data_IF_537102059117
#
_entry.id   IF_537102059117
#
_cell.length_a   1.000
_cell.length_b   1.000
_cell.length_c   1.000
_cell.angle_alpha   90.00
_cell.angle_beta   90.00
_cell.angle_gamma   90.00
#
_symmetry.space_group_name_H-M   'P 1'
#
loop_
_entity.id
_entity.type
_entity.pdbx_description
1 polymer ?
#
# COMPACT_ATOMS: atom_id res chain seq x y z
N UNK A 1 25.75 -15.17 -25.82
CA UNK A 1 24.28 -15.96 -25.13
C UNK A 1 23.11 -15.07 -25.11
N UNK A 2 22.15 -15.91 -25.71
CA UNK A 2 20.62 -15.22 -25.90
C UNK A 2 20.37 -15.95 -23.99
N UNK A 3 19.90 -14.33 -23.65
CA UNK A 3 19.50 -14.20 -22.44
C UNK A 3 18.25 -15.61 -21.97
N UNK A 4 18.27 -16.34 -21.66
CA UNK A 4 17.31 -17.35 -21.56
C UNK A 4 16.03 -16.43 -21.21
N UNK A 5 14.75 -16.80 -21.64
CA UNK A 5 13.80 -15.97 -21.38
C UNK A 5 13.35 -16.27 -20.11
N UNK A 6 12.68 -15.17 -19.16
CA UNK A 6 12.21 -15.56 -18.19
C UNK A 6 10.82 -16.54 -18.18
N UNK A 7 10.58 -17.90 -17.77
CA UNK A 7 9.38 -18.39 -17.92
C UNK A 7 8.34 -17.59 -18.39
N UNK A 8 8.11 -18.24 -19.88
CA UNK A 8 6.83 -17.33 -20.90
C UNK A 8 5.69 -16.80 -20.14
N UNK A 9 5.61 -16.07 -19.04
CA UNK A 9 4.24 -15.97 -18.61
C UNK A 9 4.16 -14.32 -18.91
N UNK A 10 4.26 -14.68 -20.42
CA UNK A 10 2.93 -13.29 -20.98
C UNK A 10 2.18 -13.29 -20.30
N UNK A 11 1.87 -13.09 -19.39
CA UNK A 11 0.65 -12.61 -18.25
C UNK A 11 -0.56 -12.69 -19.15
N UNK A 12 -1.80 -13.70 -19.42
CA UNK A 12 -2.62 -13.54 -20.14
C UNK A 12 -3.48 -12.02 -20.18
N UNK A 13 -3.06 -11.53 -20.94
CA UNK A 13 -3.80 -10.02 -21.14
C UNK A 13 -5.21 -10.33 -20.56
N UNK A 14 -5.67 -9.71 -19.38
CA UNK A 14 -7.31 -10.38 -19.44
C UNK A 14 -8.20 -9.70 -20.64
N UNK A 15 -8.97 -10.36 -20.79
CA UNK A 15 -9.86 -10.42 -21.58
C UNK A 15 -10.75 -8.43 -22.30
N UNK A 16 -10.21 -7.55 -21.06
CA UNK A 16 -11.39 -6.45 -20.92
C UNK A 16 -9.94 -5.45 -21.28
N UNK A 17 -10.15 -4.65 -22.35
CA UNK A 17 -9.29 -3.58 -23.05
C UNK A 17 -9.40 -2.63 -21.88
N UNK A 18 -9.72 -1.28 -23.35
CA UNK A 18 -9.33 0.00 -22.25
C UNK A 18 -10.75 0.64 -21.53
N UNK A 19 -11.94 -0.43 -21.76
CA UNK A 19 -13.56 -0.10 -21.38
C UNK A 19 -13.23 -0.78 -20.00
N UNK A 20 -12.67 -1.60 -19.35
CA UNK A 20 -12.28 -1.68 -17.91
C UNK A 20 -11.71 -0.58 -16.92
N UNK A 21 -11.51 0.19 -17.65
CA UNK A 21 -10.94 1.71 -17.09
C UNK A 21 -11.87 2.64 -16.48
N UNK A 22 -13.15 2.15 -17.54
CA UNK A 22 -14.33 3.44 -17.21
C UNK A 22 -14.60 3.06 -15.91
N UNK A 23 -14.76 4.48 -15.42
CA UNK A 23 -15.45 4.78 -13.86
C UNK A 23 -14.65 4.22 -12.54
N UNK A 24 -13.20 4.02 -12.92
CA UNK A 24 -12.28 3.17 -12.13
C UNK A 24 -12.04 4.03 -11.13
N UNK A 25 -11.79 5.25 -11.26
CA UNK A 25 -11.82 6.59 -10.09
C UNK A 25 -12.68 6.72 -9.51
N UNK A 26 -13.93 6.61 -9.95
CA UNK A 26 -14.91 7.21 -8.79
C UNK A 26 -15.61 5.49 -8.01
N UNK A 27 -14.64 4.52 -8.61
CA UNK A 27 -15.46 3.25 -7.67
C UNK A 27 -13.93 3.52 -6.43
N UNK A 28 -12.74 3.23 -7.00
CA UNK A 28 -11.34 3.73 -5.56
C UNK A 28 -12.17 4.63 -4.84
N UNK A 29 -12.79 5.94 -5.61
CA UNK A 29 -12.87 7.24 -4.33
C UNK A 29 -13.67 6.40 -3.39
N UNK A 30 -14.66 4.95 -3.75
CA UNK A 30 -15.46 4.91 -2.92
C UNK A 30 -14.38 4.01 -1.45
N UNK A 31 -13.28 3.55 -1.29
CA UNK A 31 -12.35 3.32 -0.68
C UNK A 31 -11.66 3.75 0.01
N UNK A 32 -10.98 4.81 -1.46
CA UNK A 32 -9.76 5.69 -0.74
C UNK A 32 -10.59 7.40 -1.10
N UNK A 33 -10.85 7.61 0.16
CA UNK A 33 -11.34 8.72 0.47
C UNK A 33 -10.30 10.41 0.50
N UNK A 34 -10.86 11.49 0.01
CA UNK A 34 -10.27 12.72 0.17
C UNK A 34 -9.28 12.98 -0.85
N UNK A 35 -8.72 11.91 -1.98
CA UNK A 35 -7.96 11.82 -3.18
C UNK A 35 -8.07 11.95 -4.74
N UNK A 36 -9.42 12.52 -5.48
CA UNK A 36 -9.95 12.63 -6.47
C UNK A 36 -9.04 12.43 -7.27
N UNK A 37 -8.19 14.13 -6.86
CA UNK A 37 -6.95 14.33 -8.39
C UNK A 37 -5.98 13.42 -8.32
N UNK A 38 -5.77 12.65 -7.06
CA UNK A 38 -4.82 11.85 -7.37
C UNK A 38 -5.32 10.17 -8.15
N UNK A 39 -6.56 9.75 -7.48
CA UNK A 39 -6.92 9.06 -7.99
C UNK A 39 -7.33 8.47 -9.53
N UNK A 40 -7.70 9.55 -9.91
CA UNK A 40 -7.47 10.15 -11.80
C UNK A 40 -5.90 10.17 -12.32
N UNK A 41 -5.21 10.21 -11.82
CA UNK A 41 -3.80 10.19 -12.23
C UNK A 41 -3.20 8.96 -12.08
N UNK A 42 -3.45 7.91 -11.20
CA UNK A 42 -3.80 6.84 -10.99
C UNK A 42 -4.15 5.78 -11.92
N UNK A 43 -5.45 5.79 -12.43
CA UNK A 43 -5.92 5.60 -13.35
C UNK A 43 -5.23 5.69 -14.83
N UNK A 44 -4.57 6.99 -14.74
CA UNK A 44 -4.06 7.56 -15.75
C UNK A 44 -2.95 6.34 -16.31
N UNK A 45 -2.03 6.60 -15.31
CA UNK A 45 -0.53 5.55 -14.88
C UNK A 45 -1.25 4.47 -15.16
N UNK A 46 -2.24 3.89 -14.89
CA UNK A 46 -2.19 2.55 -15.04
C UNK A 46 -2.82 2.18 -16.71
N UNK A 47 -3.78 2.94 -17.17
CA UNK A 47 -4.18 3.05 -18.17
C UNK A 47 -3.32 3.50 -19.45
N UNK A 48 -2.18 3.95 -19.48
CA UNK A 48 -1.51 4.84 -20.21
C UNK A 48 -0.92 3.48 -21.19
N UNK A 49 -0.25 2.15 -21.02
CA UNK A 49 0.10 0.79 -21.43
C UNK A 49 -1.07 0.53 -22.47
N UNK A 50 -2.23 0.57 -22.14
CA UNK A 50 -3.41 0.09 -23.20
C UNK A 50 -3.86 0.95 -23.98
N UNK A 51 -3.44 2.78 -24.25
CA UNK A 51 -3.83 3.36 -25.35
C UNK A 51 -2.48 3.61 -25.76
N UNK A 52 -1.06 3.80 -25.62
CA UNK A 52 0.24 3.76 -26.36
C UNK A 52 0.89 2.69 -26.96
N UNK A 53 0.63 1.58 -25.90
CA UNK A 53 1.04 0.37 -26.50
C UNK A 53 2.63 0.26 -25.52
N UNK A 54 3.21 -0.88 -25.12
CA UNK A 54 4.61 -0.87 -24.74
C UNK A 54 4.91 -2.15 -25.49
N UNK A 55 6.37 -2.06 -25.52
CA UNK A 55 7.44 -3.06 -26.41
C UNK A 55 8.08 -3.63 -25.37
N UNK A 56 7.89 -4.81 -26.14
CA UNK A 56 9.04 -5.95 -26.08
C UNK A 56 9.17 -6.73 -24.22
N UNK A 57 10.46 -6.43 -23.65
CA UNK A 57 10.79 -6.74 -22.74
C UNK A 57 10.51 -5.69 -21.58
N UNK A 58 10.36 -4.80 -21.95
CA UNK A 58 9.77 -3.15 -20.87
C UNK A 58 8.97 -3.94 -20.24
N UNK A 59 8.97 -2.71 -19.38
CA UNK A 59 7.91 -2.44 -18.12
C UNK A 59 6.48 -1.97 -18.81
N UNK A 60 5.12 -2.34 -18.79
CA UNK A 60 4.51 -1.80 -19.33
C UNK A 60 4.22 -0.43 -19.19
N UNK A 61 4.82 -0.05 -17.63
CA UNK A 61 4.58 1.63 -17.12
C UNK A 61 5.62 1.60 -16.09
N UNK A 62 5.98 2.40 -16.06
CA UNK A 62 7.27 3.13 -14.64
C UNK A 62 6.47 4.55 -13.99
N UNK A 63 6.03 4.75 -12.74
CA UNK A 63 5.55 5.45 -12.55
C UNK A 63 6.01 6.04 -10.33
N UNK A 64 5.71 6.86 -10.10
CA UNK A 64 6.15 7.44 -8.80
C UNK A 64 4.80 7.35 -8.14
N UNK A 65 4.43 6.85 -7.45
CA UNK A 65 3.39 7.31 -6.13
C UNK A 65 3.92 7.84 -4.89
N UNK A 66 3.56 9.32 -4.48
CA UNK A 66 4.37 10.03 -3.43
C UNK A 66 3.56 11.12 -2.73
N UNK A 67 3.80 11.53 -1.47
CA UNK A 67 2.99 12.22 -0.74
C UNK A 67 3.03 12.30 0.28
N UNK A 68 1.95 12.82 1.73
CA UNK A 68 2.12 12.46 2.97
C UNK A 68 2.38 11.08 3.53
N UNK A 69 2.46 10.98 4.48
CA UNK A 69 2.10 9.64 5.33
C UNK A 69 0.55 9.06 5.51
N UNK A 70 -0.03 8.41 5.36
CA UNK A 70 -1.41 7.38 5.54
C UNK A 70 -2.32 8.44 4.87
N UNK A 71 -2.14 9.02 3.19
CA UNK A 71 -2.80 10.10 2.99
C UNK A 71 -3.28 8.37 1.77
N UNK A 72 -3.72 7.23 1.84
CA UNK A 72 -4.51 6.00 1.19
C UNK A 72 -3.28 5.50 0.21
N UNK A 73 -1.96 6.02 0.00
CA UNK A 73 -1.24 5.50 -1.24
C UNK A 73 -0.91 4.14 -1.29
N UNK A 74 -0.77 2.94 -0.22
CA UNK A 74 -1.12 1.38 -0.11
C UNK A 74 -2.33 1.00 -0.71
N UNK A 75 -3.56 1.61 -0.36
CA UNK A 75 -4.68 1.19 0.20
C UNK A 75 -5.22 1.33 -1.55
N UNK A 76 -4.61 2.27 -2.27
CA UNK A 76 -5.25 2.90 -3.16
C UNK A 76 -4.64 1.99 -4.32
N UNK A 77 -3.09 1.46 -4.45
CA UNK A 77 -2.53 0.26 -5.31
C UNK A 77 -3.34 -1.03 -5.52
N UNK A 78 -3.60 -1.27 -3.68
CA UNK A 78 -4.06 -2.87 -3.53
C UNK A 78 -5.72 -2.82 -4.17
N UNK A 79 -6.51 -1.38 -3.63
CA UNK A 79 -8.03 -1.51 -4.40
C UNK A 79 -7.86 -1.18 -5.91
N UNK A 80 -6.95 -0.52 -6.69
CA UNK A 80 -6.95 -0.87 -8.39
C UNK A 80 -6.46 -2.03 -8.68
N UNK A 81 -5.72 -2.49 -8.42
CA UNK A 81 -5.22 -4.08 -8.22
C UNK A 81 -6.06 -5.09 -8.34
N UNK A 82 -7.21 -4.98 -7.53
CA UNK A 82 -8.22 -5.78 -7.11
C UNK A 82 -9.08 -5.50 -7.75
N UNK A 83 -9.64 -4.57 -8.18
CA UNK A 83 -10.63 -3.88 -9.00
C UNK A 83 -10.22 -4.36 -10.25
N UNK A 84 -8.94 -4.38 -11.00
CA UNK A 84 -8.65 -4.02 -12.04
C UNK A 84 -8.55 -5.47 -12.49
N UNK A 85 -8.38 -6.48 -11.98
CA UNK A 85 -8.74 -8.26 -11.27
C UNK A 85 -9.68 -8.61 -11.54
N UNK A 86 -10.85 -7.69 -11.08
CA UNK A 86 -12.05 -8.09 -10.68
C UNK A 86 -13.08 -7.65 -12.48
N UNK A 87 -12.43 -6.79 -12.94
CA UNK A 87 -12.83 -6.12 -14.26
C UNK A 87 -12.22 -6.91 -15.36
N UNK A 88 -11.25 -7.96 -14.76
CA UNK A 88 -10.60 -8.95 -16.23
C UNK A 88 -9.55 -8.13 -16.56
N UNK A 89 -9.31 -7.39 -16.09
CA UNK A 89 -7.95 -5.98 -16.75
C UNK A 89 -6.77 -6.38 -16.28
N UNK A 90 -6.29 -7.20 -15.31
CA UNK A 90 -5.41 -7.92 -14.83
C UNK A 90 -5.75 -9.19 -14.73
N UNK A 91 -4.58 -9.81 -14.16
CA UNK A 91 -4.41 -11.43 -14.19
C UNK A 91 -4.88 -12.05 -12.83
N UNK A 92 -4.36 -11.15 -11.80
CA UNK A 92 -4.37 -10.73 -10.56
C UNK A 92 -4.39 -10.10 -9.52
N UNK A 93 -5.41 -9.24 -7.96
CA UNK A 93 -4.65 -8.51 -7.75
C UNK A 93 -4.28 -8.48 -7.00
N UNK A 94 -2.78 -9.76 -6.92
CA UNK A 94 -1.78 -9.51 -6.01
C UNK A 94 -0.80 -8.30 -5.97
N UNK A 95 -0.21 -7.66 -5.95
CA UNK A 95 0.90 -6.90 -5.82
C UNK A 95 2.47 -7.40 -5.05
N UNK A 96 3.56 -7.59 -5.85
CA UNK A 96 4.42 -8.29 -5.53
C UNK A 96 5.17 -6.54 -5.02
N UNK A 97 5.34 -6.29 -3.42
CA UNK A 97 6.07 -5.21 -2.46
C UNK A 97 7.73 -5.74 -2.17
N UNK A 98 8.38 -5.09 -2.39
CA UNK A 98 9.67 -4.72 -2.11
C UNK A 98 10.20 -3.98 -1.14
N UNK A 99 10.60 -3.67 0.14
CA UNK A 99 10.83 -3.05 1.08
C UNK A 99 12.69 -3.08 0.90
N UNK A 100 13.36 -2.02 -0.08
CA UNK A 100 14.72 -1.50 -0.55
C UNK A 100 15.71 -1.45 0.80
N UNK A 101 14.94 -0.83 1.97
CA UNK A 101 15.58 -0.88 3.25
C UNK A 101 16.19 -1.80 3.77
N UNK A 102 15.76 -3.29 3.51
CA UNK A 102 16.59 -4.64 3.63
C UNK A 102 17.68 -4.79 3.10
N UNK A 103 17.93 -3.32 1.91
CA UNK A 103 19.23 -4.21 0.83
C UNK A 103 20.12 -2.92 1.17
N UNK A 104 20.59 -2.56 2.54
CA UNK A 104 21.61 -0.82 2.85
C UNK A 104 22.87 -1.36 2.68
N UNK A 105 23.50 -2.42 1.97
CA UNK A 105 25.31 -2.64 1.62
C UNK A 105 24.69 -3.44 0.58
N UNK A 106 25.82 -3.95 -0.10
CA UNK A 106 26.59 -4.76 -1.26
C UNK A 106 26.79 -6.31 -0.94
N UNK A 107 26.63 -6.73 0.43
CA UNK A 107 26.26 -7.90 0.79
C UNK A 107 25.31 -8.46 0.79
N UNK A 108 24.02 -7.52 0.34
CA UNK A 108 23.04 -8.66 0.42
C UNK A 108 22.47 -8.05 -1.30
N UNK A 109 23.51 -8.28 -2.41
CA UNK A 109 23.11 -8.24 -3.28
C UNK A 109 22.45 -9.17 -4.15
N UNK A 110 23.05 -10.78 -3.65
CA UNK A 110 22.18 -12.28 -3.70
C UNK A 110 20.92 -12.04 -3.47
N UNK A 111 20.11 -11.66 -2.10
CA UNK A 111 19.18 -11.53 -1.76
C UNK A 111 18.83 -10.62 -2.61
N UNK A 112 18.85 -9.18 -3.19
CA UNK A 112 18.08 -8.28 -3.46
C UNK A 112 17.91 -8.86 -5.29
N UNK A 113 18.92 -9.55 -5.71
CA UNK A 113 18.55 -10.24 -7.14
C UNK A 113 17.95 -10.90 -7.19
N UNK A 114 17.35 -12.13 -5.97
CA UNK A 114 16.91 -12.87 -6.00
C UNK A 114 15.32 -12.66 -5.30
N UNK A 115 15.43 -12.17 -4.67
CA UNK A 115 13.77 -11.07 -4.41
C UNK A 115 13.32 -10.55 -5.44
N UNK A 116 13.84 -9.58 -6.22
CA UNK A 116 13.66 -8.63 -7.24
C UNK A 116 13.43 -9.85 -8.46
N UNK A 117 13.72 -10.79 -8.53
CA UNK A 117 13.91 -12.11 -9.51
C UNK A 117 12.17 -12.30 -9.24
N UNK A 118 12.06 -12.75 -8.06
CA UNK A 118 10.97 -13.30 -7.57
C UNK A 118 9.55 -12.33 -7.80
N UNK A 119 9.64 -10.94 -7.35
CA UNK A 119 8.81 -10.36 -7.80
C UNK A 119 8.32 -9.99 -9.65
N UNK A 120 9.34 -9.99 -10.26
CA UNK A 120 9.46 -10.00 -11.27
C UNK A 120 8.53 -11.16 -12.25
N UNK A 121 8.79 -12.21 -11.95
CA UNK A 121 8.21 -12.99 -11.41
C UNK A 121 6.73 -13.67 -11.44
N UNK A 122 6.17 -12.90 -10.20
CA UNK A 122 5.15 -13.48 -9.73
C UNK A 122 4.45 -13.53 -10.53
N UNK A 123 2.50 -14.04 -10.27
CA UNK A 123 1.84 -13.60 -11.08
C UNK A 123 0.88 -12.08 -11.10
N UNK A 124 0.79 -11.63 -10.50
CA UNK A 124 0.93 -9.93 -10.16
C UNK A 124 1.19 -9.34 -10.93
N UNK A 125 0.37 -8.47 -11.60
CA UNK A 125 0.99 -6.65 -12.38
C UNK A 125 1.89 -6.43 -11.93
N UNK A 126 1.71 -5.90 -10.55
CA UNK A 126 2.37 -4.73 -10.11
C UNK A 126 3.72 -5.07 -9.19
N UNK A 127 5.02 -4.40 -9.30
CA UNK A 127 5.50 -4.70 -8.32
C UNK A 127 6.22 -2.95 -8.04
N UNK A 128 6.01 -2.74 -6.07
CA UNK A 128 6.19 -1.50 -5.74
C UNK A 128 7.34 -1.96 -4.99
N UNK A 129 8.18 -0.70 -4.78
CA UNK A 129 9.60 -0.51 -4.58
C UNK A 129 9.54 0.92 -3.47
N UNK A 130 9.74 0.42 -1.88
CA UNK A 130 9.81 1.48 -1.12
C UNK A 130 10.95 1.50 -0.27
N UNK A 131 10.86 2.50 0.52
CA UNK A 131 12.40 3.17 0.34
C UNK A 131 13.41 3.34 0.09
N UNK A 132 13.54 3.41 -0.94
CA UNK A 132 14.54 3.62 -2.17
C UNK A 132 15.80 4.33 -1.80
N UNK A 133 15.41 5.24 -0.64
CA UNK A 133 16.50 6.10 0.34
C UNK A 133 17.70 5.78 1.06
N UNK A 134 16.92 4.49 1.57
CA UNK A 134 17.66 3.24 2.34
C UNK A 134 18.79 2.14 1.58
N UNK A 135 18.29 2.48 0.34
CA UNK A 135 19.06 0.92 -0.48
C UNK A 135 20.54 1.33 -0.54
N UNK A 136 21.01 0.25 -0.82
CA UNK A 136 22.60 0.46 -1.99
C UNK A 136 22.21 1.34 -3.09
N UNK A 137 23.07 2.24 -3.54
CA UNK A 137 23.24 3.23 -4.34
C UNK A 137 23.56 1.84 -5.96
N UNK A 138 24.01 0.73 -5.66
CA UNK A 138 24.40 -0.45 -6.51
C UNK A 138 23.19 -0.93 -7.68
N UNK A 139 22.03 -0.90 -6.32
CA UNK A 139 20.83 -1.95 -6.49
C UNK A 139 19.99 -0.76 -7.32
N UNK A 140 19.99 0.43 -7.06
CA UNK A 140 19.24 1.54 -7.03
C UNK A 140 19.69 1.46 -9.06
N UNK A 141 21.01 1.27 -9.69
CA UNK A 141 21.17 1.14 -10.86
C UNK A 141 20.84 0.11 -11.53
N UNK A 142 20.48 -1.02 -11.05
CA UNK A 142 19.20 -2.19 -11.39
C UNK A 142 18.05 -1.52 -11.62
N UNK A 143 17.44 -1.05 -10.87
CA UNK A 143 15.91 -0.77 -11.23
C UNK A 143 16.31 0.36 -12.09
N UNK A 144 16.85 1.23 -11.80
CA UNK A 144 17.30 2.26 -13.25
C UNK A 144 17.14 1.76 -14.55
N UNK A 145 18.17 0.61 -14.43
CA UNK A 145 18.41 -0.39 -15.83
C UNK A 145 17.12 -0.68 -16.38
N UNK A 146 16.14 -1.16 -15.38
CA UNK A 146 15.03 -1.77 -15.54
C UNK A 146 13.52 -0.94 -16.42
N UNK A 147 14.21 0.40 -15.70
CA UNK A 147 12.72 1.67 -15.78
C UNK A 147 13.38 2.02 -17.51
N UNK A 148 14.89 2.41 -17.73
CA UNK A 148 15.22 3.01 -19.13
C UNK A 148 15.56 2.30 -19.69
N UNK A 149 15.82 0.95 -19.32
CA UNK A 149 16.43 0.15 -20.79
C UNK A 149 15.62 -1.09 -20.89
N UNK A 150 14.35 -1.43 -20.34
CA UNK A 150 13.46 -2.44 -20.29
C UNK A 150 14.22 -3.58 -19.43
N UNK A 151 15.47 -3.83 -19.42
CA UNK A 151 16.43 -4.77 -18.77
C UNK A 151 18.01 -4.49 -17.61
N UNK A 152 17.24 -4.80 -16.92
CA UNK A 152 19.08 -5.22 -16.24
C UNK A 152 20.18 -6.31 -16.15
N UNK A 153 21.63 -6.16 -17.04
CA UNK A 153 22.15 -7.00 -17.42
C UNK A 153 22.76 -7.42 -15.63
N UNK A 154 23.01 -8.83 -15.43
CA UNK A 154 23.33 -9.18 -14.37
C UNK A 154 25.11 -9.84 -14.81
N UNK A 155 25.78 -9.38 -13.72
CA UNK A 155 27.56 -9.15 -13.54
C UNK A 155 27.74 -10.86 -13.12
N UNK A 156 26.99 -11.49 -12.68
CA UNK A 156 27.22 -12.93 -11.95
C UNK A 156 26.42 -13.90 -12.55
N UNK A 157 27.31 -15.05 -12.90
CA UNK A 157 26.68 -16.16 -13.70
C UNK A 157 25.27 -16.72 -12.70
N UNK A 158 24.33 -16.96 -12.64
CA UNK A 158 22.55 -17.16 -12.16
C UNK A 158 22.62 -18.41 -12.83
N UNK A 159 21.64 -18.90 -12.47
CA UNK A 159 20.73 -19.94 -12.84
C UNK A 159 19.64 -20.51 -12.44
N UNK A 160 18.47 -20.15 -12.95
CA UNK A 160 17.14 -21.05 -12.33
C UNK A 160 17.00 -22.54 -11.78
N UNK A 161 16.50 -22.45 -10.63
CA UNK A 161 16.52 -23.68 -9.37
C UNK A 161 15.11 -23.72 -8.89
N UNK A 162 14.35 -24.56 -9.37
CA UNK A 162 13.07 -24.90 -8.45
C UNK A 162 12.47 -23.18 -8.53
N UNK A 163 12.63 -22.36 -9.60
CA UNK A 163 12.07 -21.11 -9.61
C UNK A 163 12.50 -20.10 -9.01
N UNK A 164 13.90 -20.25 -8.75
CA UNK A 164 14.52 -18.90 -7.95
C UNK A 164 15.92 -18.98 -8.59
N UNK A 165 16.24 -17.76 -8.93
CA UNK A 165 17.57 -17.23 -8.73
C UNK A 165 18.72 -17.49 -8.26
N UNK A 166 19.53 -18.32 -8.82
CA UNK A 166 20.58 -18.75 -7.62
C UNK A 166 22.16 -18.40 -8.74
N UNK A 167 23.01 -17.67 -7.74
CA UNK A 167 24.41 -17.87 -8.01
C UNK A 167 24.96 -19.13 -8.61
N UNK A 168 25.55 -19.28 -9.58
CA UNK A 168 25.89 -20.12 -10.23
C UNK A 168 28.01 -20.49 -9.54
N UNK A 169 28.03 -19.27 -9.08
CA UNK A 169 29.32 -19.21 -8.75
C UNK A 169 30.49 -19.44 -10.43
N UNK A 170 31.21 -20.32 -10.33
CA UNK A 170 32.33 -20.72 -11.19
C UNK A 170 31.69 -21.62 -11.96
N UNK A 171 30.74 -22.53 -11.45
CA UNK A 171 30.03 -23.67 -12.62
C UNK A 171 30.22 -23.10 -13.87
N UNK A 172 30.44 -24.07 -14.89
CA UNK A 172 29.87 -24.04 -15.86
C UNK A 172 28.86 -24.62 -16.26
N UNK A 173 27.61 -23.77 -16.49
CA UNK A 173 26.35 -23.48 -16.62
C UNK A 173 25.91 -23.42 -18.58
N UNK A 174 24.83 -24.10 -18.54
CA UNK A 174 24.71 -23.62 -20.07
C UNK A 174 23.27 -22.54 -20.13
N UNK A 175 22.20 -22.78 -19.13
CA UNK A 175 21.33 -22.01 -19.04
C UNK A 175 21.26 -20.91 -17.82
N UNK A 176 22.59 -19.91 -18.51
CA UNK A 176 22.71 -19.14 -17.82
C UNK A 176 21.97 -17.60 -17.90
N UNK A 177 20.79 -17.33 -16.95
CA UNK A 177 20.46 -15.50 -16.48
C UNK A 177 20.77 -14.39 -17.11
N UNK A 178 20.84 -13.73 -18.33
CA UNK A 178 22.12 -13.11 -18.59
C UNK A 178 21.53 -11.59 -17.75
N UNK A 179 20.16 -11.59 -18.07
CA UNK A 179 19.52 -10.32 -17.24
C UNK A 179 18.32 -10.64 -16.66
N UNK A 180 18.01 -9.20 -16.13
CA UNK A 180 16.15 -9.26 -15.45
C UNK A 180 15.55 -8.66 -16.45
N UNK A 181 14.64 -8.62 -16.66
CA UNK A 181 13.17 -7.77 -17.57
C UNK A 181 12.19 -7.32 -17.06
N UNK A 182 11.61 -6.43 -17.12
CA UNK A 182 10.34 -6.13 -16.37
C UNK A 182 9.17 -6.53 -16.88
N UNK A 183 9.01 -7.12 -17.77
CA UNK A 183 8.08 -7.42 -19.03
C UNK A 183 7.11 -7.34 -18.46
N UNK A 184 5.55 -6.74 -19.03
CA UNK A 184 4.28 -7.12 -18.52
C UNK A 184 4.36 -6.45 -17.39
N UNK A 185 4.89 -6.06 -16.67
CA UNK A 185 5.04 -5.37 -15.32
C UNK A 185 4.68 -3.90 -15.26
N UNK A 186 4.13 -3.15 -14.06
CA UNK A 186 4.29 -1.81 -13.66
C UNK A 186 5.45 -1.77 -12.58
N UNK A 187 6.38 -1.17 -12.79
CA UNK A 187 7.14 -0.56 -11.74
C UNK A 187 6.57 0.42 -10.88
N UNK A 188 6.71 0.42 -9.62
CA UNK A 188 5.74 1.72 -8.79
C UNK A 188 6.84 2.23 -7.91
N UNK A 189 7.38 3.58 -8.05
CA UNK A 189 8.20 3.49 -6.79
C UNK A 189 7.32 3.82 -5.46
N UNK A 190 7.37 4.01 -4.53
CA UNK A 190 6.08 4.37 -3.28
C UNK A 190 7.36 5.26 -2.40
N UNK A 191 6.50 6.74 -2.04
CA UNK A 191 7.95 7.64 -1.40
C UNK A 191 7.22 8.31 -0.65
N UNK A 192 7.22 8.60 1.08
CA UNK A 192 6.68 10.28 1.75
C UNK A 192 7.38 11.69 0.77
N UNK A 193 8.78 11.38 0.02
CA UNK A 193 9.21 12.50 0.37
C UNK A 193 9.19 13.03 -1.33
N UNK A 194 9.41 14.46 -1.12
CA UNK A 194 9.31 15.06 -2.83
C UNK A 194 9.49 14.32 -3.51
N UNK A 195 9.18 14.65 -5.04
CA UNK A 195 9.57 14.57 -6.15
C UNK A 195 11.04 14.56 -6.81
N UNK A 196 11.42 15.27 -5.94
CA UNK A 196 12.94 16.50 -6.20
C UNK A 196 14.12 15.53 -5.20
N UNK A 197 13.67 14.81 -4.31
CA UNK A 197 14.60 13.08 -3.71
C UNK A 197 14.60 12.45 -4.47
N UNK A 198 13.67 12.22 -5.59
CA UNK A 198 13.75 10.90 -6.52
C UNK A 198 15.42 11.09 -7.55
N UNK A 199 15.52 12.37 -7.46
CA UNK A 199 16.93 12.68 -8.52
C UNK A 199 18.16 12.78 -8.15
N UNK A 200 17.97 12.70 -5.93
CA UNK A 200 19.03 13.03 -5.52
C UNK A 200 19.53 11.28 -6.05
N UNK A 201 18.64 10.45 -5.59
CA UNK A 201 18.58 9.20 -5.53
C UNK A 201 18.99 8.22 -6.88
N UNK A 202 18.52 8.59 -7.75
CA UNK A 202 18.44 8.13 -9.29
C UNK A 202 19.22 8.96 -10.28
N UNK A 203 19.26 10.10 -10.42
CA UNK A 203 19.40 11.30 -11.44
C UNK A 203 17.97 11.52 -11.98
N UNK A 204 18.41 12.66 -12.46
CA UNK A 204 17.42 13.44 -13.72
C UNK A 204 17.37 12.27 -14.95
N UNK A 205 17.79 11.65 -15.46
CA UNK A 205 17.31 10.85 -16.82
C UNK A 205 16.33 9.89 -16.08
N UNK A 206 16.40 9.10 -15.24
CA UNK A 206 15.57 7.95 -14.71
C UNK A 206 14.56 9.02 -14.22
N UNK A 207 14.06 10.20 -13.60
CA UNK A 207 13.05 10.93 -13.01
C UNK A 207 12.20 11.28 -14.54
N UNK A 208 13.35 12.03 -15.34
CA UNK A 208 12.21 11.70 -16.80
C UNK A 208 11.79 10.60 -17.88
N UNK A 209 12.83 9.51 -17.41
CA UNK A 209 11.84 7.67 -18.00
C UNK A 209 10.64 7.67 -16.86
N UNK A 210 10.31 7.98 -16.17
CA UNK A 210 8.79 7.69 -15.71
C UNK A 210 7.71 8.31 -16.32
N UNK A 211 6.73 7.38 -16.92
CA UNK A 211 5.67 7.86 -17.28
C UNK A 211 4.69 8.84 -16.69
N UNK A 212 4.66 8.64 -15.19
CA UNK A 212 3.57 9.52 -14.43
C UNK A 212 4.57 9.44 -13.07
N UNK A 213 3.68 10.77 -12.53
CA UNK A 213 3.89 10.84 -11.09
C UNK A 213 2.64 11.14 -10.56
N UNK A 214 1.97 10.58 -9.52
CA UNK A 214 0.63 10.66 -8.73
C UNK A 214 1.36 10.89 -7.34
N UNK A 215 0.82 12.32 -6.83
CA UNK A 215 0.95 12.64 -5.97
C UNK A 215 -0.68 12.62 -4.98
N UNK A 216 -0.22 12.42 -3.79
CA UNK A 216 -1.47 12.49 -3.02
C UNK A 216 -1.35 13.93 -2.15
N UNK A 217 -2.48 14.34 -1.81
CA UNK A 217 -2.58 15.53 -0.46
C UNK A 217 -2.49 15.12 1.00
N UNK A 218 -2.25 16.00 1.39
CA UNK A 218 -3.04 15.87 2.63
C UNK A 218 -4.45 15.80 2.98
N UNK A 219 -5.10 15.00 3.86
CA UNK A 219 -6.59 14.87 4.06
C UNK A 219 -6.94 16.07 4.59
N UNK A 220 -7.85 16.75 3.96
CA UNK A 220 -8.84 17.65 4.83
C UNK A 220 -9.60 17.17 6.55
N UNK A 221 -9.77 18.53 7.19
CA UNK A 221 -10.79 18.09 8.10
C UNK A 221 -11.77 17.15 7.51
N UNK A 222 -12.54 17.16 6.30
CA UNK A 222 -13.33 17.02 5.55
C UNK A 222 -13.52 15.49 5.44
N UNK A 223 -11.95 15.30 4.80
CA UNK A 223 -11.81 13.86 4.01
C UNK A 223 -11.80 13.09 5.39
N UNK A 224 -10.77 13.61 6.73
CA UNK A 224 -10.68 12.89 8.09
C UNK A 224 -12.08 12.55 8.62
N UNK A 225 -13.30 13.55 8.67
CA UNK A 225 -14.66 13.17 9.29
C UNK A 225 -15.13 12.16 8.39
N UNK A 226 -15.34 11.77 6.75
CA UNK A 226 -15.60 10.82 5.93
C UNK A 226 -14.59 9.63 6.02
N UNK A 227 -13.49 9.84 6.51
CA UNK A 227 -12.71 8.27 7.16
C UNK A 227 -13.57 7.87 8.53
N UNK A 228 -13.04 8.83 9.26
CA UNK A 228 -13.72 8.41 10.28
C UNK A 228 -14.97 7.66 10.50
N UNK A 229 -16.19 7.90 9.30
CA UNK A 229 -17.33 7.49 9.24
C UNK A 229 -17.40 6.30 9.17
N UNK A 230 -16.63 5.87 8.21
CA UNK A 230 -16.20 4.80 7.05
C UNK A 230 -15.85 3.50 8.28
N UNK A 231 -14.50 4.12 8.89
CA UNK A 231 -13.62 2.97 9.61
C UNK A 231 -14.73 2.95 10.93
N UNK A 232 -15.96 3.99 11.72
CA UNK A 232 -16.84 3.15 12.31
C UNK A 232 -18.02 2.03 11.40
N UNK A 233 -17.86 2.54 10.21
CA UNK A 233 -19.35 1.45 9.76
C UNK A 233 -18.61 -0.14 9.64
N UNK A 234 -17.52 0.01 9.34
CA UNK A 234 -16.18 -1.24 9.42
C UNK A 234 -16.54 -1.77 10.97
N UNK A 235 -16.20 -0.88 12.23
CA UNK A 235 -16.18 -1.16 13.14
C UNK A 235 -17.72 -1.88 13.66
N UNK A 236 -19.01 -1.11 13.23
CA UNK A 236 -19.70 -1.71 13.96
C UNK A 236 -20.36 -3.14 13.40
N UNK A 237 -19.78 -3.23 11.86
CA UNK A 237 -20.23 -4.39 11.00
C UNK A 237 -19.25 -5.35 11.82
N UNK A 238 -17.90 -5.45 12.02
CA UNK A 238 -17.50 -6.31 12.98
C UNK A 238 -17.86 -7.07 14.60
N UNK A 239 -18.26 -6.09 15.20
CA UNK A 239 -18.67 -5.75 16.74
C UNK A 239 -19.69 -6.78 16.83
N UNK A 240 -20.86 -6.38 15.44
CA UNK A 240 -22.13 -6.78 15.40
C UNK A 240 -22.24 -8.22 15.11
N UNK A 241 -20.99 -8.56 14.05
CA UNK A 241 -20.55 -10.01 13.59
C UNK A 241 -20.01 -10.87 14.36
N UNK A 242 -19.05 -10.15 15.60
CA UNK A 242 -18.13 -10.78 16.28
C UNK A 242 -18.49 -11.22 17.89
N UNK A 243 -18.92 -9.78 18.48
CA UNK A 243 -19.31 -9.43 19.92
C UNK A 243 -20.76 -9.70 20.19
N UNK A 244 -21.80 -9.67 19.49
CA UNK A 244 -22.92 -9.25 18.84
C UNK A 244 -23.55 -8.12 19.47
N UNK A 245 -22.57 -6.91 19.30
CA UNK A 245 -23.62 -5.76 19.74
C UNK A 245 -23.48 -4.97 18.27
N UNK A 246 -25.14 -4.24 18.48
CA UNK A 246 -25.20 -3.05 17.73
C UNK A 246 -24.94 -2.19 18.45
N UNK A 247 -23.91 -1.47 17.59
CA UNK A 247 -22.75 -0.42 17.94
C UNK A 247 -23.25 1.14 17.33
N UNK A 248 -23.61 2.25 17.94
CA UNK A 248 -23.66 3.19 17.33
C UNK A 248 -22.90 4.10 17.51
N UNK A 249 -22.65 5.25 16.40
CA UNK A 249 -21.30 5.87 17.07
C UNK A 249 -22.61 7.74 17.22
N UNK A 250 -22.43 8.99 17.97
CA UNK A 250 -22.98 10.53 18.07
C UNK A 250 -21.72 11.07 17.20
N UNK A 251 -22.40 12.41 16.84
CA UNK A 251 -21.29 13.32 16.03
C UNK A 251 -19.99 13.48 16.81
N UNK A 252 -19.96 13.55 17.96
CA UNK A 252 -19.24 13.92 18.54
C UNK A 252 -17.84 12.91 18.90
N UNK A 253 -18.17 11.45 18.86
CA UNK A 253 -17.61 10.42 18.83
C UNK A 253 -16.61 9.97 18.04
N UNK A 254 -17.44 10.50 16.18
CA UNK A 254 -17.53 10.69 14.41
C UNK A 254 -15.94 11.60 14.44
N UNK A 255 -16.27 12.56 15.37
CA UNK A 255 -15.67 13.88 15.46
C UNK A 255 -14.01 13.72 15.82
N UNK A 256 -14.70 13.51 17.46
CA UNK A 256 -12.77 12.79 17.85
C UNK A 256 -12.09 11.99 17.23
N UNK A 257 -12.93 10.98 16.71
CA UNK A 257 -12.18 10.09 15.97
C UNK A 257 -11.37 10.49 14.81
N UNK A 258 -11.93 11.50 14.28
CA UNK A 258 -11.39 12.58 13.20
C UNK A 258 -10.66 13.17 13.35
N UNK A 259 -10.22 13.95 15.16
CA UNK A 259 -9.59 14.72 15.52
C UNK A 259 -8.24 13.56 15.62
N UNK A 260 -8.22 12.65 16.07
CA UNK A 260 -6.71 11.89 16.64
C UNK A 260 -6.04 11.45 15.27
N UNK A 261 -6.38 12.12 14.01
CA UNK A 261 -5.10 12.26 13.28
C UNK A 261 -4.10 12.66 13.71
N UNK A 262 -4.24 13.73 14.39
CA UNK A 262 -2.98 14.52 14.56
C UNK A 262 -2.13 15.69 13.82
N UNK A 263 -1.02 15.99 13.79
CA UNK A 263 -0.31 16.85 13.31
C UNK A 263 0.15 16.08 11.91
N UNK A 264 0.53 15.23 11.42
CA UNK A 264 0.28 14.56 10.79
C UNK A 264 -0.64 14.32 8.99
N UNK A 265 -2.11 14.83 9.63
CA UNK A 265 -3.29 15.03 9.25
C UNK A 265 -3.25 13.69 8.34
N UNK A 266 -3.01 12.26 8.30
CA UNK A 266 -3.09 11.21 7.87
C UNK A 266 -4.47 10.23 8.13
N UNK A 267 -4.56 9.11 8.03
CA UNK A 267 -5.76 7.99 8.16
C UNK A 267 -5.46 7.42 9.45
N UNK A 268 -4.12 7.01 9.80
CA UNK A 268 -3.37 6.40 10.80
C UNK A 268 -3.94 6.64 12.11
N UNK A 269 -4.28 7.84 12.48
CA UNK A 269 -4.73 7.89 13.57
C UNK A 269 -6.33 7.76 14.19
N UNK A 270 -6.82 8.42 13.02
CA UNK A 270 -8.35 7.62 13.12
C UNK A 270 -8.38 6.30 13.13
N UNK A 271 -7.56 5.21 12.39
CA UNK A 271 -7.88 3.92 11.94
C UNK A 271 -7.14 3.35 13.48
N UNK A 272 -6.51 3.85 14.37
CA UNK A 272 -5.67 3.79 15.77
C UNK A 272 -6.71 3.59 16.60
N UNK A 273 -7.80 4.62 16.74
CA UNK A 273 -8.55 4.97 17.40
C UNK A 273 -10.06 4.14 17.49
N UNK A 274 -10.19 4.00 16.19
CA UNK A 274 -11.35 2.93 16.08
C UNK A 274 -10.82 1.15 16.13
N UNK A 275 -9.49 0.79 16.47
CA UNK A 275 -9.31 0.01 16.72
C UNK A 275 -9.21 -0.74 18.26
N UNK A 276 -8.48 1.05 19.11
CA UNK A 276 -8.87 0.55 20.56
C UNK A 276 -10.38 0.47 21.02
N UNK A 277 -11.30 1.59 20.55
CA UNK A 277 -12.39 1.01 20.90
C UNK A 277 -13.21 -0.41 20.87
N UNK A 278 -12.80 -1.01 19.48
CA UNK A 278 -13.38 -2.15 19.06
C UNK A 278 -12.85 -2.85 20.33
N UNK A 279 -11.19 -2.77 20.68
CA UNK A 279 -10.91 -3.83 21.75
C UNK A 279 -11.44 -3.97 23.01
N UNK A 280 -11.97 -2.04 23.26
CA UNK A 280 -12.02 -2.39 25.03
C UNK A 280 -13.99 -2.73 24.74
N UNK A 281 -14.55 -2.47 23.43
CA UNK A 281 -16.00 -3.54 23.19
C UNK A 281 -15.68 -4.90 23.78
N UNK A 282 -14.77 -5.26 22.77
CA UNK A 282 -14.40 -6.45 23.14
C UNK A 282 -14.01 -7.24 24.62
N UNK A 283 -13.15 -6.21 25.13
CA UNK A 283 -12.93 -6.46 26.56
C UNK A 283 -14.47 -6.42 27.38
N UNK A 284 -15.13 -5.62 27.81
CA UNK A 284 -15.93 -5.24 27.86
C UNK A 284 -17.01 -6.45 27.77
N UNK A 285 -17.02 -7.14 26.31
CA UNK A 285 -17.75 -8.68 26.23
C UNK A 285 -17.45 -9.42 27.33
N UNK A 286 -16.30 -9.76 26.78
CA UNK A 286 -15.20 -10.68 28.10
C UNK A 286 -15.72 -11.09 29.40
N UNK A 287 -15.74 -9.71 29.51
CA UNK A 287 -16.26 -9.19 31.47
C UNK A 287 -17.81 -9.57 32.00
N UNK A 288 -18.38 -8.86 30.73
CA UNK A 288 -19.76 -9.35 31.10
C UNK A 288 -20.86 -10.62 30.12
N UNK A 289 -21.01 -11.53 30.80
CA UNK A 289 -21.43 -12.51 29.90
C UNK A 289 -22.82 -12.24 29.32
N UNK A 290 -23.66 -11.34 30.28
CA UNK A 290 -24.92 -10.94 29.96
C UNK A 290 -24.85 -9.25 29.69
N UNK A 291 -23.80 -9.27 28.47
CA UNK A 291 -23.83 -7.79 28.03
C UNK A 291 -25.38 -7.50 27.08
N UNK A 292 -25.40 -5.76 27.46
CA UNK A 292 -26.54 -5.45 27.27
C UNK A 292 -26.45 -5.85 25.06
N UNK A 293 -27.35 -6.19 24.57
CA UNK A 293 -26.72 -6.02 22.73
C UNK A 293 -26.78 -4.55 21.97
N UNK A 294 -26.56 -3.78 22.69
CA UNK A 294 -26.37 -2.59 22.20
C UNK A 294 -25.18 -1.47 22.57
N UNK A 295 -24.70 -0.88 22.28
CA UNK A 295 -23.62 0.33 22.69
C UNK A 295 -23.57 1.35 22.21
N UNK A 296 -24.08 2.87 22.77
CA UNK A 296 -23.94 4.22 22.11
C UNK A 296 -22.61 4.46 22.17
N UNK A 297 -21.88 4.95 21.20
CA UNK A 297 -20.35 5.74 21.51
C UNK A 297 -20.83 7.37 21.49
N UNK A 298 -20.59 8.02 22.59
CA UNK A 298 -20.03 9.50 22.17
C UNK A 298 -19.11 9.75 22.59
N UNK A 299 -18.79 11.25 22.78
CA UNK A 299 -17.65 11.38 23.69
C UNK A 299 -17.81 12.94 25.09
N UNK A 300 -17.10 12.50 25.87
CA UNK A 300 -17.50 13.71 27.07
C UNK A 300 -15.63 14.33 27.33
N UNK A 301 -15.37 15.04 27.07
CA UNK A 301 -14.46 15.85 28.48
C UNK A 301 -13.10 15.28 27.45
N UNK A 302 -12.95 14.84 25.87
CA UNK A 302 -12.27 14.38 24.98
C UNK A 302 -12.04 13.57 24.80
N UNK A 303 -12.95 12.16 25.76
CA UNK A 303 -12.91 10.99 25.78
C UNK A 303 -13.69 10.08 25.38
N UNK A 304 -13.24 9.13 24.36
CA UNK A 304 -14.84 8.30 23.80
C UNK A 304 -15.15 7.37 25.05
N UNK A 305 -16.42 7.62 25.27
CA UNK A 305 -17.89 7.32 25.90
C UNK A 305 -18.38 6.08 25.64
N UNK A 306 -18.72 5.19 25.78
CA UNK A 306 -19.31 3.87 25.66
C UNK A 306 -21.14 3.73 26.81
N UNK A 307 -22.21 4.12 26.13
CA UNK A 307 -23.38 3.66 26.72
C UNK A 307 -24.13 2.14 26.74
N UNK A 308 -23.72 1.38 27.46
CA UNK A 308 -24.53 0.26 27.26
C UNK A 308 -25.75 -0.08 28.58
N UNK A 309 -26.47 1.28 28.16
CA UNK A 309 -27.32 0.85 29.18
C UNK A 309 -27.97 1.10 30.58
N UNK A 310 -27.05 1.55 31.12
CA UNK A 310 -26.17 2.02 32.01
C UNK A 310 -25.76 3.79 32.89
N UNK A 311 -25.46 4.71 31.22
CA UNK A 311 -25.08 5.98 31.30
C UNK A 311 -23.90 5.47 30.59
N UNK A 312 -23.34 6.66 30.03
CA UNK A 312 -22.17 6.75 29.44
C UNK A 312 -20.83 7.05 30.25
N UNK A 313 -19.85 5.71 30.19
CA UNK A 313 -18.54 5.43 30.77
C UNK A 313 -17.29 5.61 29.55
N UNK A 314 -16.33 5.86 30.21
CA UNK A 314 -14.84 6.06 29.57
C UNK A 314 -14.63 4.63 28.77
N UNK A 315 -14.92 4.36 27.60
CA UNK A 315 -14.89 3.23 27.07
C UNK A 315 -13.66 2.72 26.83
N UNK A 316 -12.33 3.74 27.04
CA UNK A 316 -11.23 2.86 27.13
C UNK A 316 -10.41 2.87 28.13
N UNK A 317 -10.95 2.95 29.42
CA UNK A 317 -10.82 2.95 30.90
C UNK A 317 -10.65 1.52 30.99
N UNK A 318 -11.24 0.90 30.06
CA UNK A 318 -11.42 -0.78 30.26
C UNK A 318 -10.56 -1.66 29.83
N UNK A 319 -9.44 -0.62 29.02
CA UNK A 319 -8.59 -1.31 28.58
C UNK A 319 -7.60 -1.62 29.59
N UNK A 320 -6.60 -2.69 29.39
CA UNK A 320 -5.68 -2.40 30.71
C UNK A 320 -4.49 -1.31 30.51
N UNK A 321 -3.81 -1.09 31.54
CA UNK A 321 -2.82 -0.01 31.53
C UNK A 321 -1.79 0.19 30.85
N UNK A 322 -1.62 -0.81 30.33
CA UNK A 322 -0.16 -1.02 29.37
C UNK A 322 -0.78 -0.67 27.51
N UNK A 323 -2.60 -0.91 27.33
CA UNK A 323 -2.86 0.16 26.24
C UNK A 323 -3.31 1.48 26.35
N UNK A 324 -3.03 1.84 27.47
CA UNK A 324 -3.62 3.64 27.84
C UNK A 324 -2.36 4.68 27.84
N UNK A 325 -1.20 3.77 27.61
CA UNK A 325 0.16 4.72 27.67
C UNK A 325 0.17 5.20 26.02
N UNK A 326 0.00 4.54 25.25
CA UNK A 326 -0.22 4.88 24.07
C UNK A 326 -1.05 6.55 23.65
N UNK A 327 -2.31 6.65 24.64
CA UNK A 327 -2.89 7.81 24.65
C UNK A 327 -2.09 8.84 25.23
N UNK A 328 -1.20 9.19 26.28
CA UNK A 328 -0.15 9.74 26.69
C UNK A 328 0.66 10.04 26.03
N UNK A 329 1.39 9.45 25.28
CA UNK A 329 2.21 9.12 24.32
C UNK A 329 2.37 10.46 23.32
N UNK A 330 1.14 10.26 22.51
CA UNK A 330 0.32 10.95 21.49
C UNK A 330 -0.26 12.33 21.50
N UNK A 331 -0.17 12.30 23.32
CA UNK A 331 -1.17 13.85 23.75
C UNK A 331 0.58 14.75 24.08
N UNK A 332 1.60 14.22 24.59
CA UNK A 332 2.91 14.42 25.07
C UNK A 332 3.16 15.02 23.54
N UNK A 333 3.16 14.75 22.10
CA UNK A 333 3.79 14.59 21.24
C UNK A 333 2.98 16.20 20.57
N UNK A 334 1.46 16.08 20.88
CA UNK A 334 1.10 17.48 20.40
C UNK A 334 1.16 18.73 21.17
N UNK A 335 1.35 18.57 22.34
CA UNK A 335 2.19 19.87 23.39
C UNK A 335 3.28 20.15 22.80
#
# INVERSE_FOLDING_TARGET
AAAAPLPNHAAPRGKAGLEGFDGLAEALGGTVLGQPDYLQKLVIALKRPYVMGHEGESARNAFLVTGPADTGKHLSLCAAAEELARRGVFVSGDISWMDLSLYPTAAEEKLFLQDLYMALAAKGDIVVFEHYERCQPAFLTVLSNLVQRGKSPLAGRYVLQNGRLVDAGNALVTDAVGALTPRGKYLVLLSEAPVAKLADSFGAPFVSALGDICETAALTPESLSAVAKAEFDKLAARAQKALGFTVTAGDAALLLAAESSGRAKGAQGVLAFWDRAYRALAQYRLEHDDAPKAAALGAADGRLTADFGAGPADLLSLLPEAYQGEVEAVKAELD
#
